data_IF_629954690158
#
_entry.id   IF_629954690158
#
_cell.length_a   1.000
_cell.length_b   1.000
_cell.length_c   1.000
_cell.angle_alpha   90.00
_cell.angle_beta   90.00
_cell.angle_gamma   90.00
#
_symmetry.space_group_name_H-M   'P 1'
#
loop_
_entity.id
_entity.type
_entity.pdbx_description
1 polymer ?
#
# COMPACT_ATOMS: atom_id res chain seq x y z
N UNK A 1 -13.78 10.06 21.19
CA UNK A 1 -13.52 9.74 22.61
C UNK A 1 -13.07 8.28 23.16
N UNK A 2 -14.45 7.69 23.66
CA UNK A 2 -13.95 5.97 23.83
C UNK A 2 -13.49 5.21 22.99
N UNK A 3 -13.50 5.72 21.24
CA UNK A 3 -12.62 4.50 20.21
C UNK A 3 -11.49 4.72 20.63
N UNK A 4 -10.79 5.74 21.06
CA UNK A 4 -9.66 5.98 20.94
C UNK A 4 -8.64 5.78 22.62
N UNK A 5 -9.52 5.99 23.78
CA UNK A 5 -9.44 4.96 24.83
C UNK A 5 -9.05 3.50 24.75
N UNK A 6 -10.35 2.94 23.86
CA UNK A 6 -9.72 1.57 23.68
C UNK A 6 -8.98 1.20 22.94
N UNK A 7 -8.73 1.74 21.73
CA UNK A 7 -7.47 1.75 21.19
C UNK A 7 -6.25 2.19 22.08
N UNK A 8 -5.96 3.14 22.63
CA UNK A 8 -5.09 3.31 23.98
C UNK A 8 -4.61 2.05 24.85
N UNK A 9 -6.04 1.43 25.34
CA UNK A 9 -5.85 0.17 26.05
C UNK A 9 -4.99 -0.95 25.43
N UNK A 10 -5.43 -0.87 24.45
CA UNK A 10 -5.09 -2.56 23.65
C UNK A 10 -3.54 -2.32 22.99
N UNK A 11 -3.34 -0.93 22.87
CA UNK A 11 -1.40 -0.51 22.74
C UNK A 11 -0.86 -1.40 23.77
N UNK A 12 -1.38 -1.23 25.22
CA UNK A 12 -1.01 -2.04 26.26
C UNK A 12 -0.54 -3.33 26.22
N UNK A 13 -1.30 -4.31 25.39
CA UNK A 13 -1.71 -5.99 25.86
C UNK A 13 -0.64 -6.69 24.68
N UNK A 14 0.40 -6.23 24.06
CA UNK A 14 1.55 -7.24 23.02
C UNK A 14 1.65 -8.49 23.70
N UNK A 15 1.26 -9.13 23.32
CA UNK A 15 1.72 -10.42 23.59
C UNK A 15 2.72 -10.88 22.64
N UNK A 16 3.73 -10.42 21.82
CA UNK A 16 4.82 -10.75 21.57
C UNK A 16 6.39 -10.00 21.59
N UNK A 17 6.81 -10.02 22.40
CA UNK A 17 8.27 -9.30 22.90
C UNK A 17 9.26 -9.16 22.30
N UNK A 18 9.11 -10.11 20.51
CA UNK A 18 10.06 -9.51 19.87
C UNK A 18 10.01 -7.78 19.46
N UNK A 19 11.18 -7.16 19.49
CA UNK A 19 11.61 -6.00 19.41
C UNK A 19 11.33 -5.55 17.78
N UNK A 20 10.40 -4.61 17.42
CA UNK A 20 9.84 -4.69 15.73
C UNK A 20 11.33 -4.25 15.10
N UNK A 21 11.76 -3.29 15.81
CA UNK A 21 13.24 -2.44 15.60
C UNK A 21 14.81 -3.17 15.91
N UNK A 22 15.67 -3.43 15.31
CA UNK A 22 16.76 -3.83 16.11
C UNK A 22 17.47 -1.95 16.89
N UNK A 23 18.11 -2.74 17.73
CA UNK A 23 19.04 -1.89 18.77
C UNK A 23 19.27 -0.54 17.53
N UNK A 24 20.29 -1.47 16.72
CA UNK A 24 20.59 -0.53 15.30
C UNK A 24 19.43 0.54 14.88
N UNK A 25 18.46 0.20 14.07
CA UNK A 25 17.37 0.85 13.76
C UNK A 25 16.64 2.20 14.67
N UNK A 26 16.90 1.69 15.64
CA UNK A 26 16.69 3.05 16.89
C UNK A 26 17.62 4.21 16.76
N UNK A 27 19.24 3.47 17.19
CA UNK A 27 20.00 4.15 17.14
C UNK A 27 20.59 5.29 16.00
N UNK A 28 20.64 4.20 14.72
CA UNK A 28 20.14 5.43 13.38
C UNK A 28 19.19 6.49 13.32
N UNK A 29 18.49 7.03 13.99
CA UNK A 29 17.13 7.65 13.79
C UNK A 29 16.47 7.71 12.76
N UNK A 30 16.74 6.29 11.97
CA UNK A 30 15.68 5.77 10.82
C UNK A 30 14.46 6.48 11.15
N UNK A 31 13.93 6.10 11.88
CA UNK A 31 12.09 6.74 12.32
C UNK A 31 11.64 7.68 13.41
N UNK A 32 10.71 8.33 13.11
CA UNK A 32 10.31 9.33 14.21
C UNK A 32 9.78 8.59 15.46
N UNK A 33 10.02 8.86 16.78
CA UNK A 33 9.64 8.19 17.70
C UNK A 33 8.09 7.98 17.44
N UNK A 34 7.41 9.29 17.39
CA UNK A 34 5.97 8.91 17.41
C UNK A 34 5.31 7.89 16.52
N UNK A 35 5.88 7.62 15.27
CA UNK A 35 5.76 6.48 14.08
C UNK A 35 6.38 5.12 14.79
N UNK A 36 7.27 4.85 15.71
CA UNK A 36 7.81 3.79 16.00
C UNK A 36 6.56 3.45 17.67
N UNK A 37 6.25 4.47 18.35
CA UNK A 37 5.04 4.48 19.30
C UNK A 37 3.89 3.71 18.59
N UNK A 38 3.58 4.57 17.78
CA UNK A 38 2.43 4.64 17.07
C UNK A 38 2.48 2.79 16.15
N UNK A 39 3.64 2.06 15.68
CA UNK A 39 3.41 0.81 15.21
C UNK A 39 3.67 0.06 16.08
N UNK A 40 4.30 0.34 17.15
CA UNK A 40 4.08 -0.89 18.39
C UNK A 40 2.63 -1.32 19.16
N UNK A 41 2.09 -0.30 19.11
CA UNK A 41 0.66 -0.50 19.29
C UNK A 41 0.16 -1.40 18.28
N UNK A 42 0.25 -1.24 17.18
CA UNK A 42 -0.54 -1.86 16.16
C UNK A 42 -0.52 -3.15 15.83
N UNK A 43 -1.24 -4.42 16.29
CA UNK A 43 -0.88 -5.96 16.33
C UNK A 43 -1.17 -6.65 14.97
N UNK A 44 -1.34 -5.87 13.69
CA UNK A 44 -1.02 -6.53 12.37
C UNK A 44 0.17 -5.76 12.05
N UNK A 45 1.37 -5.15 12.64
CA UNK A 45 2.16 -4.88 11.90
C UNK A 45 3.51 -6.06 12.92
N UNK A 46 3.97 -6.74 11.84
CA UNK A 46 4.79 -7.49 12.22
C UNK A 46 6.66 -7.65 12.26
N UNK A 47 7.02 -6.35 11.13
CA UNK A 47 7.40 -5.87 10.99
C UNK A 47 7.69 -4.23 10.55
N UNK A 48 8.68 -3.32 11.17
CA UNK A 48 8.51 -1.91 10.78
C UNK A 48 9.83 -1.88 9.02
N UNK A 49 9.16 -1.30 8.27
CA UNK A 49 9.66 -0.86 6.97
C UNK A 49 10.17 0.84 6.54
N UNK A 50 10.85 0.94 6.23
CA UNK A 50 10.72 2.58 5.23
C UNK A 50 9.10 2.81 4.73
N UNK A 51 8.76 1.39 4.04
CA UNK A 51 7.79 2.11 3.12
C UNK A 51 6.44 1.75 4.18
N UNK A 52 6.59 1.67 5.65
CA UNK A 52 5.08 1.68 6.38
C UNK A 52 5.54 3.43 6.51
N UNK A 53 6.23 3.70 7.08
CA UNK A 53 7.46 5.03 7.43
C UNK A 53 7.04 5.95 6.28
N UNK A 54 6.60 5.82 4.86
CA UNK A 54 6.68 6.40 3.58
C UNK A 54 4.81 6.42 4.07
N UNK A 55 4.26 5.02 4.16
CA UNK A 55 2.90 5.52 4.10
C UNK A 55 2.46 6.55 5.75
N UNK A 56 3.11 6.42 6.59
CA UNK A 56 2.62 6.88 8.12
C UNK A 56 2.72 8.81 7.24
N UNK A 57 4.24 9.22 7.11
CA UNK A 57 4.16 10.36 6.58
C UNK A 57 3.40 11.26 5.66
N UNK A 58 2.95 10.12 4.42
CA UNK A 58 2.37 10.86 3.58
C UNK A 58 1.10 10.43 4.05
N UNK A 59 0.46 10.21 5.12
CA UNK A 59 -0.46 10.05 5.99
C UNK A 59 -0.89 11.17 6.51
N UNK A 60 0.51 11.65 7.27
CA UNK A 60 0.42 12.49 8.12
C UNK A 60 0.28 13.93 7.51
N UNK A 61 1.01 14.53 6.18
CA UNK A 61 1.02 15.12 4.92
C UNK A 61 -0.03 15.67 4.90
N UNK A 62 -1.01 14.27 4.10
CA UNK A 62 -2.34 14.87 3.71
C UNK A 62 -3.35 15.46 4.51
N UNK A 63 -3.23 14.89 6.04
CA UNK A 63 -3.85 15.57 7.01
C UNK A 63 -3.84 16.86 7.34
N UNK A 64 -2.24 17.25 7.62
CA UNK A 64 -1.63 18.35 7.78
C UNK A 64 -2.15 19.56 7.15
N UNK A 65 -2.42 19.08 5.77
CA UNK A 65 -2.82 20.10 4.71
C UNK A 65 -4.08 20.19 4.13
N UNK A 66 -5.05 19.49 5.36
CA UNK A 66 -6.53 19.38 4.81
C UNK A 66 -6.71 18.73 3.51
N UNK A 67 -5.89 17.75 2.96
CA UNK A 67 -6.31 17.34 1.54
C UNK A 67 -7.83 16.47 1.61
N UNK A 68 -8.49 16.88 0.55
CA UNK A 68 -9.69 16.11 0.09
C UNK A 68 -9.42 14.64 -0.32
N UNK A 69 -10.63 13.73 0.02
CA UNK A 69 -10.24 12.66 -1.27
C UNK A 69 -10.05 11.16 -0.10
N UNK A 70 -10.18 10.30 -1.00
CA UNK A 70 -10.42 8.67 -0.59
C UNK A 70 -8.37 8.46 -0.64
N UNK A 71 -8.69 7.07 0.41
CA UNK A 71 -6.83 6.65 0.44
C UNK A 71 -6.86 5.41 -0.64
N UNK A 72 -6.09 4.69 -0.99
CA UNK A 72 -6.69 3.45 -2.03
C UNK A 72 -5.17 2.81 -1.79
N UNK A 73 -5.06 1.47 -1.60
CA UNK A 73 -4.49 0.66 -1.93
C UNK A 73 -4.89 -0.21 -2.76
N UNK A 74 -3.44 -0.71 -4.11
CA UNK A 74 -3.97 -1.45 -4.72
C UNK A 74 -2.60 -2.56 -4.25
N UNK A 75 -3.13 -4.28 -4.35
CA UNK A 75 -2.04 -4.99 -3.93
C UNK A 75 -1.97 -5.09 -2.34
N UNK A 76 -3.08 -5.56 -1.71
CA UNK A 76 -3.44 -5.58 -0.55
C UNK A 76 -2.09 -6.23 0.44
N UNK A 77 -2.04 -7.25 -0.15
CA UNK A 77 -1.82 -8.31 0.75
C UNK A 77 -1.95 -8.27 1.88
N UNK A 78 -1.25 -8.75 3.33
CA UNK A 78 -1.97 -8.58 4.93
C UNK A 78 -2.66 -7.41 5.26
N UNK A 79 -2.27 -6.36 4.78
CA UNK A 79 -3.03 -4.81 5.00
C UNK A 79 -2.13 -4.40 6.10
N UNK A 80 -1.29 -4.44 6.15
CA UNK A 80 0.18 -3.69 6.83
C UNK A 80 -0.02 -2.04 6.75
N UNK A 81 0.05 -1.47 5.04
CA UNK A 81 -0.14 0.06 4.95
C UNK A 81 -1.72 0.50 4.98
N UNK A 82 -2.92 -0.27 5.07
CA UNK A 82 -3.92 -0.14 5.45
C UNK A 82 -3.74 0.05 7.04
N UNK A 83 -3.38 -0.75 8.11
CA UNK A 83 -3.27 -0.83 8.98
C UNK A 83 -2.72 0.77 9.96
N UNK A 84 -1.11 0.94 8.87
CA UNK A 84 -0.96 2.75 8.88
C UNK A 84 -1.28 3.48 8.58
N UNK A 85 -1.87 3.43 7.45
CA UNK A 85 -3.01 4.47 7.18
C UNK A 85 -3.86 4.51 7.92
N UNK A 86 -4.93 3.77 8.65
CA UNK A 86 -5.64 3.65 9.58
C UNK A 86 -5.21 3.95 11.19
N UNK A 87 -4.54 3.38 11.17
CA UNK A 87 -3.58 4.08 12.89
C UNK A 87 -3.30 5.34 12.91
N UNK A 88 -2.90 6.24 11.61
CA UNK A 88 -2.14 7.47 12.01
C UNK A 88 -3.38 7.75 11.78
N UNK A 89 -4.54 7.92 11.26
CA UNK A 89 -5.83 8.82 10.91
C UNK A 89 -6.23 8.62 12.38
N UNK A 90 -6.37 7.58 12.69
CA UNK A 90 -7.24 7.74 14.19
C UNK A 90 -5.89 8.60 15.33
N UNK A 91 -4.78 8.56 15.10
CA UNK A 91 -4.19 9.02 16.16
C UNK A 91 -4.20 11.00 15.89
N UNK A 92 -4.52 10.79 14.93
CA UNK A 92 -4.62 12.29 14.55
C UNK A 92 -5.96 12.57 14.39
N UNK A 93 -6.86 11.88 14.95
CA UNK A 93 -8.30 12.43 15.20
C UNK A 93 -9.70 12.22 13.77
N UNK A 94 -8.43 11.46 13.20
CA UNK A 94 -9.67 11.48 11.98
C UNK A 94 -10.25 10.15 12.18
N UNK A 95 -11.92 9.72 11.59
CA UNK A 95 -12.35 8.51 11.61
C UNK A 95 -13.33 8.64 10.91
N UNK A 96 -13.27 9.29 9.57
CA UNK A 96 -14.39 9.34 8.39
C UNK A 96 -13.81 9.32 7.04
N UNK A 97 -12.55 9.37 7.05
CA UNK A 97 -11.84 9.13 5.53
C UNK A 97 -12.10 7.48 5.29
N UNK A 98 -12.36 7.53 3.97
CA UNK A 98 -12.33 6.31 3.52
C UNK A 98 -11.52 5.50 2.58
N UNK A 99 -11.17 4.46 3.15
CA UNK A 99 -9.95 3.60 2.87
C UNK A 99 -10.64 2.23 1.98
N UNK A 100 -9.60 2.41 0.55
CA UNK A 100 -10.23 1.63 -0.41
C UNK A 100 -9.36 0.52 -0.35
N UNK A 101 -9.12 -1.42 -0.47
CA UNK A 101 -8.41 -1.82 -0.19
C UNK A 101 -8.73 -2.85 -1.78
N UNK A 102 -7.82 -2.71 -3.00
CA UNK A 102 -8.18 -3.30 -3.86
C UNK A 102 -7.33 -4.65 -3.70
N UNK A 103 -7.49 -5.71 -3.90
CA UNK A 103 -6.84 -7.03 -3.74
C UNK A 103 -7.55 -8.37 -4.59
N UNK A 104 -6.61 -9.03 -4.85
CA UNK A 104 -7.32 -10.52 -5.71
C UNK A 104 -7.98 -11.17 -4.63
N UNK A 105 -7.64 -11.02 -3.51
CA UNK A 105 -7.68 -11.82 -1.97
C UNK A 105 -7.26 -13.86 -2.44
N UNK A 106 -6.94 -13.77 -3.65
CA UNK A 106 -6.58 -14.60 -4.44
C UNK A 106 -5.03 -15.37 -4.84
N UNK A 107 -3.79 -13.86 -4.40
CA UNK A 107 -2.85 -14.11 -4.83
C UNK A 107 -2.41 -13.42 -5.64
N UNK A 108 -1.20 -13.31 -6.32
CA UNK A 108 -0.40 -12.66 -7.23
C UNK A 108 -1.69 -13.42 -8.69
N UNK A 109 -1.89 -12.06 -9.44
CA UNK A 109 -2.25 -12.33 -11.03
C UNK A 109 -1.22 -12.74 -11.79
N UNK A 110 -1.51 -13.52 -12.92
CA UNK A 110 -0.35 -13.96 -13.84
C UNK A 110 0.72 -13.25 -14.38
N UNK A 111 2.30 -13.20 -13.82
CA UNK A 111 3.07 -12.02 -14.84
C UNK A 111 3.00 -11.96 -16.14
N UNK A 112 3.35 -10.62 -17.21
CA UNK A 112 2.98 -10.52 -18.59
C UNK A 112 4.41 -10.77 -19.20
N UNK A 113 4.25 -10.48 -20.80
CA UNK A 113 5.77 -10.52 -21.20
C UNK A 113 6.78 -9.11 -20.74
N UNK A 114 6.30 -8.17 -20.20
CA UNK A 114 7.01 -7.24 -20.26
C UNK A 114 7.26 -7.35 -18.52
N UNK A 115 7.21 -8.54 -17.76
CA UNK A 115 7.43 -8.02 -16.52
C UNK A 115 8.57 -9.03 -16.48
N UNK A 116 9.61 -8.31 -15.48
CA UNK A 116 10.91 -9.27 -14.89
C UNK A 116 11.37 -8.20 -13.94
N UNK A 117 12.22 -9.31 -12.81
CA UNK A 117 12.56 -9.21 -11.49
C UNK A 117 13.96 -8.05 -11.64
N UNK A 118 14.02 -7.24 -11.49
CA UNK A 118 15.28 -5.88 -11.44
C UNK A 118 16.40 -6.48 -10.81
N UNK A 119 17.46 -6.60 -10.61
CA UNK A 119 18.45 -7.41 -9.65
C UNK A 119 18.51 -8.76 -9.62
N UNK A 120 17.79 -9.42 -9.84
CA UNK A 120 17.26 -11.49 -10.07
C UNK A 120 18.04 -11.93 -11.24
N UNK A 121 17.81 -11.02 -12.04
CA UNK A 121 18.24 -11.62 -13.47
C UNK A 121 17.07 -12.36 -13.88
N UNK A 122 15.49 -12.34 -13.23
CA UNK A 122 14.34 -13.47 -13.59
C UNK A 122 13.75 -12.97 -14.92
N UNK A 123 14.11 -13.79 -15.89
CA UNK A 123 13.10 -13.38 -17.03
C UNK A 123 11.67 -13.24 -17.00
N UNK A 124 11.19 -13.03 -18.06
CA UNK A 124 9.39 -13.40 -17.96
C UNK A 124 8.90 -15.00 -17.91
N UNK A 125 9.50 -15.85 -18.81
CA UNK A 125 9.37 -16.86 -18.53
C UNK A 125 9.70 -17.41 -17.64
N UNK A 126 10.75 -17.41 -16.93
CA UNK A 126 10.93 -17.99 -15.39
C UNK A 126 10.15 -16.94 -14.28
N UNK A 127 9.39 -15.83 -14.69
CA UNK A 127 8.67 -15.18 -13.69
C UNK A 127 7.34 -16.30 -13.72
N UNK A 128 6.63 -16.27 -15.29
CA UNK A 128 5.45 -17.54 -15.44
C UNK A 128 5.70 -18.51 -14.62
N UNK A 129 6.77 -19.29 -14.94
CA UNK A 129 7.24 -20.66 -14.30
C UNK A 129 6.74 -20.72 -13.13
N UNK A 130 7.37 -19.62 -12.32
CA UNK A 130 6.94 -19.85 -10.68
C UNK A 130 5.85 -19.57 -10.62
N UNK A 131 5.50 -18.65 -10.98
CA UNK A 131 3.73 -18.30 -10.91
C UNK A 131 2.98 -19.49 -10.97
N UNK A 132 2.93 -20.30 -11.89
CA UNK A 132 2.55 -21.49 -12.40
C UNK A 132 2.62 -22.58 -11.58
N UNK A 133 3.82 -22.47 -11.16
CA UNK A 133 4.34 -23.36 -9.70
C UNK A 133 3.41 -23.57 -8.76
N UNK A 134 3.16 -22.13 -8.17
CA UNK A 134 2.31 -22.02 -6.94
C UNK A 134 1.01 -21.80 -7.09
N UNK A 135 0.49 -22.24 -8.15
CA UNK A 135 -1.40 -22.20 -8.38
C UNK A 135 -1.37 -23.74 -7.46
N UNK A 136 -2.76 -23.49 -6.29
CA UNK A 136 -3.21 -24.29 -5.74
C UNK A 136 -4.57 -24.21 -5.30
N UNK A 137 -6.06 -24.47 -5.78
CA UNK A 137 -7.32 -24.91 -5.84
C UNK A 137 -7.77 -23.45 -6.15
N UNK A 138 -7.12 -22.89 -6.94
CA UNK A 138 -7.68 -21.37 -8.04
C UNK A 138 -7.24 -20.53 -7.30
N UNK A 139 -5.77 -20.40 -6.46
CA UNK A 139 -5.13 -19.22 -5.95
C UNK A 139 -3.79 -19.53 -6.17
N UNK A 140 -3.38 -18.39 -6.11
CA UNK A 140 -1.47 -18.20 -6.18
C UNK A 140 -1.01 -18.06 -4.94
N UNK A 141 0.00 -19.28 -4.30
CA UNK A 141 0.52 -18.92 -3.01
C UNK A 141 1.38 -17.70 -3.37
N UNK A 142 1.83 -16.93 -3.90
CA UNK A 142 3.02 -15.88 -4.00
C UNK A 142 1.82 -14.65 -3.60
N UNK A 143 2.09 -14.00 -2.39
CA UNK A 143 1.53 -12.92 -1.86
C UNK A 143 -0.04 -13.38 -1.74
N UNK A 144 0.25 -14.59 -1.13
CA UNK A 144 -1.53 -15.00 -0.91
C UNK A 144 -1.59 -14.36 0.63
N UNK A 145 -3.14 -13.78 0.91
CA UNK A 145 -3.49 -13.67 2.12
C UNK A 145 -5.26 -13.45 1.76
N UNK A 146 -6.15 -14.33 2.44
CA UNK A 146 -7.69 -13.92 2.20
C UNK A 146 -8.19 -13.28 2.66
N UNK A 147 -9.19 -12.54 2.10
CA UNK A 147 -9.75 -11.38 2.08
C UNK A 147 -10.84 -11.79 4.02
N UNK A 148 -10.90 -12.40 4.01
CA UNK A 148 -11.06 -12.55 5.69
C UNK A 148 -10.23 -12.89 6.77
N UNK A 149 -8.54 -13.32 6.30
CA UNK A 149 -7.90 -12.72 7.02
C UNK A 149 -7.48 -11.54 6.75
N UNK A 150 -7.27 -10.64 5.91
CA UNK A 150 -7.13 -9.46 5.96
C UNK A 150 -8.01 -8.45 6.91
N UNK A 151 -9.47 -8.58 6.34
CA UNK A 151 -10.45 -8.03 7.33
C UNK A 151 -10.07 -7.91 8.70
N UNK A 152 -9.75 -9.17 9.42
CA UNK A 152 -9.21 -9.71 10.38
C UNK A 152 -8.06 -8.77 11.10
N UNK A 153 -6.79 -8.64 10.09
CA UNK A 153 -5.62 -8.11 10.75
C UNK A 153 -6.17 -6.77 10.45
N UNK A 154 -6.52 -6.08 9.95
CA UNK A 154 -6.78 -4.64 9.30
C UNK A 154 -8.19 -4.29 10.40
N UNK A 155 -9.19 -5.01 10.85
CA UNK A 155 -9.76 -4.90 12.26
C UNK A 155 -8.45 -4.15 13.72
N UNK A 156 -7.66 -4.64 13.53
CA UNK A 156 -6.50 -4.47 14.91
C UNK A 156 -6.59 -3.12 14.58
N UNK A 157 -6.34 -2.59 13.87
CA UNK A 157 -6.63 -0.65 13.79
C UNK A 157 -8.11 0.00 14.53
N UNK A 158 -8.54 -1.05 14.82
CA UNK A 158 -9.82 -0.14 14.97
C UNK A 158 -11.00 1.30 14.15
N UNK A 159 -9.98 1.06 12.87
CA UNK A 159 -10.70 1.88 12.36
C UNK A 159 -12.70 1.44 12.05
N UNK A 160 -13.37 2.70 11.97
CA UNK A 160 -14.33 2.20 11.58
C UNK A 160 -14.66 1.35 10.43
N UNK A 161 -14.96 0.37 10.05
CA UNK A 161 -15.53 -0.96 9.61
C UNK A 161 -16.38 -0.74 8.17
N UNK A 162 -16.91 1.01 8.55
CA UNK A 162 -17.75 1.55 7.37
C UNK A 162 -17.27 2.20 5.99
N UNK A 163 -15.99 2.75 6.84
CA UNK A 163 -14.90 2.81 5.94
C UNK A 163 -13.94 2.65 5.41
N UNK A 164 -13.68 0.67 5.77
CA UNK A 164 -12.73 0.05 4.71
C UNK A 164 -13.71 -0.96 3.68
N UNK A 165 -13.53 -0.55 2.76
CA UNK A 165 -14.03 -0.62 1.07
C UNK A 165 -12.80 -2.16 0.60
N UNK A 166 -13.47 -3.13 1.38
CA UNK A 166 -12.81 -4.54 0.63
C UNK A 166 -13.21 -4.82 -1.35
N UNK A 167 -12.58 -4.23 -2.04
CA UNK A 167 -12.92 -4.45 -3.82
C UNK A 167 -12.02 -5.78 -4.00
N UNK A 168 -12.64 -6.60 -4.09
CA UNK A 168 -12.05 -8.32 -4.13
C UNK A 168 -12.25 -8.66 -5.44
N UNK A 169 -11.01 -8.71 -6.73
CA UNK A 169 -11.08 -9.22 -7.62
C UNK A 169 -9.82 -8.40 -8.67
N UNK A 170 -9.63 -8.71 -9.92
CA UNK A 170 -8.56 -8.51 -10.38
C UNK A 170 -8.43 -6.62 -10.80
N UNK A 171 -7.76 -6.29 -10.61
CA UNK A 171 -8.43 -4.52 -10.73
C UNK A 171 -8.14 -4.33 -12.32
N UNK A 172 -8.10 -5.48 -13.31
CA UNK A 172 -8.44 -4.73 -14.36
C UNK A 172 -9.91 -5.12 -14.52
N UNK A 173 -10.97 -5.92 -13.64
CA UNK A 173 -11.80 -6.26 -13.82
C UNK A 173 -12.80 -5.24 -12.88
N UNK A 174 -12.30 -5.04 -11.92
CA UNK A 174 -13.00 -4.12 -10.92
C UNK A 174 -13.04 -2.62 -11.06
N UNK A 175 -12.21 -1.95 -12.00
CA UNK A 175 -11.41 -0.73 -12.62
C UNK A 175 -11.78 -0.76 -14.13
N UNK A 176 -12.68 0.20 -14.33
CA UNK A 176 -13.16 1.79 -13.81
C UNK A 176 -14.26 1.12 -13.35
N UNK A 177 -14.57 1.92 -11.84
CA UNK A 177 -15.76 2.57 -10.95
C UNK A 177 -16.34 3.49 -11.06
N UNK A 178 -17.19 3.75 -10.25
CA UNK A 178 -17.99 4.87 -9.73
C UNK A 178 -17.58 5.27 -7.89
N UNK A 179 -16.92 4.70 -7.46
CA UNK A 179 -16.67 4.63 -6.12
C UNK A 179 -15.88 6.26 -6.20
N UNK A 180 -15.34 6.57 -6.44
CA UNK A 180 -14.13 7.54 -6.08
C UNK A 180 -14.54 8.66 -6.86
N UNK A 181 -14.61 10.03 -6.77
CA UNK A 181 -14.73 11.17 -7.03
C UNK A 181 -13.21 11.93 -6.81
N UNK A 182 -12.55 11.89 -5.83
CA UNK A 182 -11.24 12.21 -5.47
C UNK A 182 -10.50 11.70 -4.89
N UNK A 183 -9.36 11.35 -4.64
CA UNK A 183 -7.93 10.56 -4.35
C UNK A 183 -7.02 11.90 -3.61
N UNK A 184 -6.87 11.29 -2.22
CA UNK A 184 -5.78 12.25 -1.68
C UNK A 184 -4.46 11.19 -1.68
N UNK A 185 -4.58 9.91 -1.55
CA UNK A 185 -3.52 8.76 -1.30
C UNK A 185 -3.84 7.91 -2.52
N UNK A 186 -2.77 7.32 -3.14
CA UNK A 186 -2.99 6.41 -3.92
C UNK A 186 -1.84 5.61 -4.11
N UNK A 187 -1.35 4.69 -3.54
CA UNK A 187 -0.90 3.08 -3.48
C UNK A 187 -1.03 1.94 -4.08
N UNK A 188 0.35 1.90 -5.23
CA UNK A 188 0.59 1.03 -6.21
C UNK A 188 1.29 0.16 -5.90
N UNK A 189 0.78 -1.48 -5.45
CA UNK A 189 1.79 -2.26 -5.49
C UNK A 189 1.33 -3.73 -5.85
N UNK A 190 0.77 -3.62 -6.90
CA UNK A 190 0.67 -4.65 -8.01
C UNK A 190 1.41 -5.50 -8.91
N UNK A 191 2.76 -5.17 -8.61
CA UNK A 191 4.17 -5.44 -9.36
C UNK A 191 4.13 -5.49 -10.68
N UNK A 192 3.46 -5.76 -11.33
CA UNK A 192 3.04 -6.20 -12.84
C UNK A 192 2.72 -4.96 -13.63
N UNK A 193 3.25 -4.93 -15.09
CA UNK A 193 3.24 -4.00 -16.14
C UNK A 193 1.54 -3.42 -15.84
N UNK A 194 0.88 -4.34 -16.37
CA UNK A 194 -0.71 -4.46 -16.87
C UNK A 194 -1.27 -3.71 -16.05
N UNK A 195 -1.17 -4.16 -15.01
CA UNK A 195 -1.79 -3.64 -13.46
C UNK A 195 -1.39 -2.42 -13.40
N UNK A 196 -0.22 -1.65 -13.08
CA UNK A 196 -0.05 -0.47 -12.87
C UNK A 196 -0.24 0.46 -13.95
N UNK A 197 0.19 0.07 -15.01
CA UNK A 197 -0.56 1.48 -16.02
C UNK A 197 -2.11 0.73 -16.50
N UNK A 198 -2.73 0.10 -15.58
CA UNK A 198 -4.22 0.08 -15.70
C UNK A 198 -5.12 1.19 -14.45
N UNK A 199 -4.02 1.24 -13.45
CA UNK A 199 -4.30 1.77 -12.22
C UNK A 199 -3.94 3.51 -12.60
N UNK A 200 -2.86 3.51 -13.29
CA UNK A 200 -2.36 5.19 -13.41
C UNK A 200 -3.77 5.51 -14.68
N UNK A 201 -3.79 4.74 -15.50
CA UNK A 201 -5.05 5.20 -16.52
C UNK A 201 -6.32 5.54 -15.51
N UNK A 202 -6.83 5.09 -14.50
CA UNK A 202 -7.82 5.55 -14.41
C UNK A 202 -7.88 5.82 -12.85
N UNK A 203 -6.89 6.01 -12.51
CA UNK A 203 -6.75 6.62 -10.67
C UNK A 203 -5.91 8.20 -11.11
N UNK A 204 -4.96 8.21 -11.50
CA UNK A 204 -4.05 9.47 -12.00
C UNK A 204 -4.95 10.67 -12.35
N UNK A 205 -5.98 10.56 -12.72
CA UNK A 205 -6.53 11.80 -13.13
C UNK A 205 -7.50 12.57 -11.58
N UNK A 206 -8.16 11.33 -11.17
CA UNK A 206 -8.47 11.62 -9.69
C UNK A 206 -7.59 11.82 -8.98
N UNK A 207 -6.70 11.53 -8.51
CA UNK A 207 -5.81 12.34 -8.01
C UNK A 207 -5.58 13.95 -7.66
N UNK A 208 -6.05 14.21 -6.51
CA UNK A 208 -6.26 15.44 -6.30
C UNK A 208 -4.72 16.69 -5.91
N UNK A 209 -4.71 17.69 -6.92
CA UNK A 209 -3.52 18.60 -6.53
C UNK A 209 -2.62 18.71 -5.29
N UNK A 210 -1.50 18.13 -4.95
CA UNK A 210 -1.56 18.11 -3.75
C UNK A 210 -1.69 16.87 -2.89
N UNK A 211 -2.21 16.02 -3.33
CA UNK A 211 -2.16 14.33 -2.89
C UNK A 211 -1.12 13.30 -3.95
N UNK A 212 -1.11 12.12 -2.89
CA UNK A 212 0.59 11.16 -2.95
C UNK A 212 -0.17 10.20 -3.77
N UNK A 213 0.95 10.26 -4.96
CA UNK A 213 0.74 8.80 -5.68
C UNK A 213 2.79 7.67 -5.23
N UNK A 214 1.92 7.03 -4.65
CA UNK A 214 3.64 6.10 -4.06
C UNK A 214 2.98 4.58 -5.10
N UNK A 215 4.18 4.33 -5.38
CA UNK A 215 4.77 3.18 -6.71
C UNK A 215 6.00 2.52 -5.78
N UNK A 216 5.43 1.11 -5.28
CA UNK A 216 5.94 0.24 -4.38
C UNK A 216 7.39 -0.04 -5.61
N UNK A 217 7.09 -0.91 -6.47
CA UNK A 217 7.67 -1.87 -7.76
C UNK A 217 8.97 -1.11 -8.46
N UNK A 218 8.41 0.25 -8.32
CA UNK A 218 9.75 0.74 -9.84
C UNK A 218 11.00 0.54 -9.41
N UNK A 219 11.17 0.11 -8.61
CA UNK A 219 12.91 -0.04 -8.32
C UNK A 219 13.27 -1.44 -8.43
N UNK A 220 12.50 -2.10 -8.37
CA UNK A 220 11.92 -3.85 -7.95
C UNK A 220 11.48 -4.71 -9.16
N UNK A 221 10.90 -4.12 -10.38
CA UNK A 221 9.68 -4.57 -11.34
C UNK A 221 10.23 -4.15 -12.80
N UNK A 222 10.72 -4.72 -13.82
CA UNK A 222 10.87 -3.64 -14.77
C UNK A 222 9.50 -3.20 -15.20
N UNK A 223 8.20 -4.30 -15.16
CA UNK A 223 7.26 -3.83 -15.85
C UNK A 223 6.35 -2.78 -14.85
N UNK A 224 6.18 -2.90 -13.68
CA UNK A 224 6.20 -1.48 -13.12
C UNK A 224 6.44 -0.29 -13.33
N UNK A 225 7.66 -0.23 -13.49
CA UNK A 225 8.16 0.97 -14.17
C UNK A 225 8.13 1.29 -15.19
N UNK A 226 8.06 0.27 -16.22
CA UNK A 226 8.32 0.67 -17.90
C UNK A 226 6.41 0.91 -17.90
N UNK A 227 6.05 0.46 -16.72
CA UNK A 227 4.56 1.27 -17.02
C UNK A 227 4.14 2.60 -16.51
N UNK A 228 4.71 2.81 -15.48
CA UNK A 228 5.35 4.34 -15.24
C UNK A 228 5.71 5.47 -16.53
N UNK A 229 6.64 4.93 -16.79
CA UNK A 229 7.73 5.86 -17.57
C UNK A 229 7.22 6.18 -19.19
N UNK A 230 6.09 4.80 -19.21
CA UNK A 230 5.10 5.00 -20.61
C UNK A 230 4.68 5.83 -20.56
N UNK A 231 3.50 5.49 -19.24
CA UNK A 231 2.27 6.56 -18.75
C UNK A 231 2.61 8.35 -18.52
N UNK A 232 3.86 8.64 -17.74
CA UNK A 232 4.13 9.66 -18.18
C UNK A 232 4.89 10.15 -19.34
N UNK A 233 5.41 9.47 -19.95
CA UNK A 233 6.13 9.83 -21.33
C UNK A 233 4.90 9.61 -22.31
N UNK A 234 3.47 9.24 -22.54
CA UNK A 234 2.31 9.78 -23.44
C UNK A 234 1.87 10.53 -23.09
N UNK A 235 1.81 11.24 -21.73
CA UNK A 235 1.39 12.37 -21.06
C UNK A 235 1.80 13.78 -21.86
N UNK A 236 3.54 13.76 -22.32
CA UNK A 236 4.40 14.60 -22.07
C UNK A 236 4.54 15.46 -20.71
N UNK A 237 4.19 14.69 -19.59
CA UNK A 237 4.81 15.32 -18.06
C UNK A 237 5.76 14.51 -17.71
N UNK A 238 6.80 14.53 -16.26
CA UNK A 238 7.75 14.62 -16.19
C UNK A 238 7.90 14.93 -14.64
N UNK A 239 6.87 14.05 -13.63
CA UNK A 239 6.94 14.36 -12.26
C UNK A 239 8.34 14.34 -11.87
N UNK A 240 8.68 14.77 -10.60
CA UNK A 240 9.72 14.16 -9.98
C UNK A 240 9.39 12.82 -9.04
N UNK A 241 10.04 11.96 -9.48
CA UNK A 241 9.96 10.54 -9.02
C UNK A 241 10.97 10.33 -7.49
N UNK A 242 10.70 11.34 -6.47
CA UNK A 242 11.22 11.18 -5.37
C UNK A 242 11.68 9.91 -4.67
N UNK A 243 12.50 8.86 -5.01
CA UNK A 243 13.09 7.99 -4.15
C UNK A 243 13.02 7.79 -2.33
N UNK A 244 12.24 6.83 -2.12
CA UNK A 244 11.88 7.12 -0.24
C UNK A 244 12.20 5.46 -0.34
N UNK A 245 12.94 4.42 -0.80
CA UNK A 245 13.19 3.40 -0.88
C UNK A 245 14.38 2.74 -1.91
N UNK A 246 14.50 1.75 -2.11
CA UNK A 246 15.32 0.72 -3.00
C UNK A 246 14.11 1.02 -4.29
N UNK A 247 13.42 0.35 -3.96
CA UNK A 247 12.12 -0.25 -4.62
C UNK A 247 10.97 1.31 -5.16
N UNK A 248 10.76 1.79 -3.77
CA UNK A 248 9.44 3.28 -4.08
C UNK A 248 9.86 3.61 -4.26
N UNK A 249 8.65 4.41 -5.40
CA UNK A 249 8.81 6.09 -5.48
C UNK A 249 7.72 6.83 -5.06
N UNK A 250 7.72 8.00 -5.04
CA UNK A 250 6.79 9.15 -4.24
C UNK A 250 6.63 10.25 -5.41
N UNK A 251 5.24 10.51 -5.97
CA UNK A 251 4.93 11.66 -6.55
C UNK A 251 4.44 12.64 -6.20
N UNK A 252 4.25 13.29 -5.57
CA UNK A 252 3.25 14.95 -5.24
C UNK A 252 2.57 15.19 -7.08
N UNK A 253 1.52 15.08 -6.84
CA UNK A 253 0.82 15.36 -7.79
C UNK A 253 0.63 17.02 -7.40
N UNK A 254 0.70 18.05 -9.13
CA UNK A 254 0.49 19.38 -9.25
C UNK A 254 -0.63 19.65 -9.46
#
# INVERSE_FOLDING_TARGET
MKALDTWLNSIKKRSDPRPLLSERQLSEGRFDEAFVELMQGCQGIDKFSETLYTTYKVTEYLLKNDLPGDFIECGVYRGRHIITMAATLLELGVNDRDIYLYDTFAGMTEPGEKDARRGKKETPEQLAARWESKQQSGRNLIRYAGQEEVRQRVATAHYPDERLHFVAGDIRETVPNDFHRQIAFLRLDTDWYELTMHELKHFYDLVVPGGVIVIDDYGSHEGARKAVDEFFGERGSFPLLTRTTKSERLILKR
#
